data_IF_832723256600
#
_entry.id   IF_832723256600
#
_cell.length_a   1.000
_cell.length_b   1.000
_cell.length_c   1.000
_cell.angle_alpha   90.00
_cell.angle_beta   90.00
_cell.angle_gamma   90.00
#
_symmetry.space_group_name_H-M   'P 1'
#
loop_
_entity.id
_entity.type
_entity.pdbx_description
1 polymer ?
#
# COMPACT_ATOMS: atom_id res chain seq x y z
N UNK A 1 5.48 -67.54 48.97
CA UNK A 1 4.29 -67.53 48.22
C UNK A 1 3.57 -66.62 47.57
N UNK A 2 3.34 -65.67 46.39
CA UNK A 2 4.08 -65.12 46.27
C UNK A 2 4.04 -63.53 45.75
N UNK A 3 4.43 -62.42 46.00
CA UNK A 3 4.66 -61.73 45.84
C UNK A 3 4.89 -60.92 44.30
N UNK A 4 4.10 -60.96 43.66
CA UNK A 4 4.31 -60.73 42.26
C UNK A 4 3.26 -60.01 41.33
N UNK A 5 2.15 -59.50 42.09
CA UNK A 5 1.09 -58.61 41.66
C UNK A 5 0.89 -57.30 42.12
N UNK A 6 2.03 -56.48 42.74
CA UNK A 6 1.82 -55.02 43.37
C UNK A 6 2.71 -54.09 42.01
N UNK A 7 3.46 -54.37 40.60
CA UNK A 7 4.28 -53.92 40.30
C UNK A 7 3.36 -53.19 39.02
N UNK A 8 2.64 -53.92 38.62
CA UNK A 8 1.71 -53.22 37.19
C UNK A 8 1.06 -52.18 37.16
N UNK A 9 0.31 -51.48 38.59
CA UNK A 9 -0.18 -50.91 38.81
C UNK A 9 0.23 -49.04 38.55
N UNK A 10 1.43 -48.96 38.64
CA UNK A 10 1.95 -47.52 39.14
C UNK A 10 2.88 -47.24 37.70
N UNK A 11 2.87 -47.97 36.77
CA UNK A 11 3.36 -47.89 35.13
C UNK A 11 1.96 -46.65 34.57
N UNK A 12 1.07 -46.84 34.79
CA UNK A 12 -0.44 -46.56 33.87
C UNK A 12 -0.84 -45.00 34.09
N UNK A 13 -0.16 -44.48 34.80
CA UNK A 13 -0.46 -42.96 35.11
C UNK A 13 0.45 -41.47 35.03
N UNK A 14 1.29 -41.85 34.70
CA UNK A 14 2.20 -40.96 33.77
C UNK A 14 2.38 -40.81 32.52
N UNK A 15 1.50 -41.33 31.55
CA UNK A 15 0.97 -40.63 30.38
C UNK A 15 0.03 -40.19 29.68
N UNK A 16 -0.63 -39.17 30.54
CA UNK A 16 -1.43 -38.35 29.96
C UNK A 16 -1.43 -37.03 30.45
N UNK A 17 -0.35 -36.52 30.86
CA UNK A 17 -0.46 -35.37 30.44
C UNK A 17 0.07 -34.53 29.33
N UNK A 18 -0.17 -35.02 28.76
CA UNK A 18 0.50 -34.19 27.34
C UNK A 18 -0.66 -32.76 27.20
N UNK A 19 -0.63 -31.97 28.06
CA UNK A 19 -1.23 -30.42 28.10
C UNK A 19 -0.78 -30.02 26.28
N UNK A 20 -1.79 -30.34 25.38
CA UNK A 20 -1.59 -29.30 24.15
C UNK A 20 -1.51 -27.77 24.69
N UNK A 21 -0.68 -27.42 25.11
CA UNK A 21 -0.51 -25.73 24.69
C UNK A 21 -0.97 -25.05 23.64
N UNK A 22 -2.26 -24.89 23.07
CA UNK A 22 -2.79 -24.34 22.31
C UNK A 22 -2.08 -22.73 22.18
N UNK A 23 -0.53 -22.53 21.85
CA UNK A 23 -0.35 -21.19 21.78
C UNK A 23 -1.39 -21.02 20.73
N UNK A 24 -2.30 -19.49 21.49
CA UNK A 24 -3.20 -19.07 20.95
C UNK A 24 -1.82 -17.98 20.24
N UNK A 25 -1.64 -18.18 18.59
CA UNK A 25 -0.81 -17.44 17.87
C UNK A 25 -1.58 -16.16 18.08
N UNK A 26 -1.33 -15.29 19.15
CA UNK A 26 -2.14 -13.76 18.46
C UNK A 26 -1.65 -13.41 16.95
N UNK A 27 -3.11 -13.22 16.55
CA UNK A 27 -2.94 -12.82 14.73
C UNK A 27 -2.40 -11.48 15.07
N UNK A 28 -1.28 -11.12 14.29
CA UNK A 28 -0.48 -10.00 14.02
C UNK A 28 -1.21 -8.97 13.74
N UNK A 29 -1.57 -7.63 14.93
CA UNK A 29 -1.92 -6.71 14.38
C UNK A 29 -1.04 -6.26 12.90
N UNK A 30 -2.38 -6.61 12.19
CA UNK A 30 -2.19 -5.75 10.81
C UNK A 30 -1.45 -4.42 11.17
N UNK A 31 -0.64 -3.88 11.24
CA UNK A 31 -0.63 -2.37 11.24
C UNK A 31 -0.72 -1.85 9.83
N UNK A 32 -0.77 -0.44 9.95
CA UNK A 32 -0.92 0.12 8.74
C UNK A 32 0.34 0.22 8.45
N UNK A 33 0.94 0.11 7.27
CA UNK A 33 2.23 0.57 6.61
C UNK A 33 2.56 2.10 5.60
N UNK A 34 3.14 2.60 5.77
CA UNK A 34 3.39 4.19 5.37
C UNK A 34 4.61 4.38 4.40
N UNK A 35 3.44 5.05 2.90
CA UNK A 35 4.84 5.34 2.24
C UNK A 35 4.47 6.81 1.67
N UNK A 36 5.60 7.65 1.53
CA UNK A 36 5.82 8.93 0.51
C UNK A 36 6.32 9.05 -0.16
N UNK A 37 6.01 9.82 -1.56
CA UNK A 37 6.82 9.91 -2.70
C UNK A 37 8.27 11.39 -1.98
N UNK A 38 9.40 10.84 -2.51
CA UNK A 38 10.59 11.74 -2.59
C UNK A 38 11.34 12.45 -3.86
N UNK A 39 9.83 12.16 -5.24
CA UNK A 39 10.07 13.50 -6.10
C UNK A 39 10.64 12.18 -7.21
N UNK A 40 10.82 11.07 -7.05
CA UNK A 40 11.30 9.92 -8.11
C UNK A 40 10.22 8.67 -8.15
N UNK A 41 10.46 8.08 -6.18
CA UNK A 41 9.38 7.10 -6.14
C UNK A 41 9.04 6.97 -4.79
N UNK A 42 8.03 6.04 -4.89
CA UNK A 42 7.29 5.94 -3.56
C UNK A 42 7.82 5.56 -2.18
N UNK A 43 8.52 5.93 -1.67
CA UNK A 43 9.73 5.15 -0.61
C UNK A 43 8.61 4.98 0.63
N UNK A 44 8.73 3.88 1.49
CA UNK A 44 8.48 3.50 2.45
C UNK A 44 8.84 4.35 4.08
N UNK A 45 8.00 4.73 4.31
CA UNK A 45 7.81 5.71 6.06
C UNK A 45 7.10 6.93 6.03
N UNK A 46 7.23 7.61 7.21
CA UNK A 46 6.71 8.91 7.14
C UNK A 46 7.48 9.90 6.77
N UNK A 47 6.99 10.56 5.41
CA UNK A 47 7.91 11.94 5.76
C UNK A 47 7.79 12.66 6.88
N UNK A 48 8.98 14.21 6.82
CA UNK A 48 8.64 14.80 7.92
C UNK A 48 7.64 15.57 7.89
N UNK A 49 7.34 16.22 9.26
CA UNK A 49 6.06 17.15 9.43
C UNK A 49 5.82 17.89 8.33
N UNK A 50 4.04 17.56 8.37
CA UNK A 50 3.06 18.40 7.20
C UNK A 50 3.26 17.69 5.78
N UNK A 51 4.41 16.82 5.26
CA UNK A 51 4.04 16.30 3.95
C UNK A 51 3.32 15.21 3.82
N UNK A 52 2.79 15.04 2.45
CA UNK A 52 1.43 14.03 2.24
C UNK A 52 1.95 12.61 2.45
N UNK A 53 1.52 11.74 3.18
CA UNK A 53 1.71 10.53 3.00
C UNK A 53 0.12 9.90 2.60
N UNK A 54 0.80 8.30 2.71
CA UNK A 54 -0.37 6.89 1.97
C UNK A 54 -0.16 6.12 3.18
N UNK A 55 -1.07 6.23 3.75
CA UNK A 55 -1.45 4.84 4.96
C UNK A 55 -1.71 3.77 4.14
N UNK A 56 -1.12 2.20 4.22
CA UNK A 56 -1.80 1.25 3.45
C UNK A 56 -1.64 0.32 3.81
N UNK A 57 -2.86 -0.73 3.57
CA UNK A 57 -2.82 -1.79 4.78
C UNK A 57 -3.88 -2.88 3.29
N UNK A 58 -3.29 -4.15 3.47
CA UNK A 58 -3.61 -5.50 2.54
C UNK A 58 -5.43 -5.32 2.56
N UNK A 59 -6.11 -5.48 1.25
CA UNK A 59 -7.10 -5.91 1.32
C UNK A 59 -8.61 -4.51 2.30
N UNK A 60 -7.68 -3.05 2.21
CA UNK A 60 -7.95 -2.06 2.19
C UNK A 60 -7.64 -0.61 2.04
N UNK A 61 -8.73 0.13 1.17
CA UNK A 61 -8.40 1.28 0.45
C UNK A 61 -7.02 1.85 1.15
N UNK A 62 -6.52 2.22 0.49
CA UNK A 62 -5.34 2.85 0.93
C UNK A 62 -5.48 4.77 1.32
N UNK A 63 -5.09 5.57 2.38
CA UNK A 63 -5.92 6.54 2.76
C UNK A 63 -4.54 7.55 2.25
N UNK A 64 -4.64 8.65 1.79
CA UNK A 64 -4.07 9.87 1.39
C UNK A 64 -3.99 11.03 2.60
N UNK A 65 -2.46 11.02 3.14
CA UNK A 65 -2.44 12.52 3.87
C UNK A 65 -3.81 12.35 5.02
N UNK A 66 -3.29 11.59 5.76
CA UNK A 66 -3.98 11.87 7.20
C UNK A 66 -3.41 12.39 8.43
N UNK A 67 -4.05 13.42 8.88
CA UNK A 67 -3.56 14.28 10.01
C UNK A 67 -4.28 13.41 11.39
N UNK A 68 -5.21 12.87 11.16
CA UNK A 68 -6.37 11.89 12.21
C UNK A 68 -5.44 10.69 12.51
N UNK A 69 -5.56 10.88 13.76
CA UNK A 69 -5.23 9.31 14.94
C UNK A 69 -5.63 8.33 14.18
N UNK A 70 -6.89 8.40 13.75
CA UNK A 70 -7.66 7.27 13.54
C UNK A 70 -7.78 6.90 11.79
N UNK A 71 -7.73 5.98 11.06
CA UNK A 71 -7.52 6.20 9.67
C UNK A 71 -8.95 5.34 9.59
N UNK A 72 -9.93 5.87 8.55
CA UNK A 72 -10.88 5.01 8.46
C UNK A 72 -11.01 3.84 7.49
N UNK A 73 -11.26 2.68 8.16
CA UNK A 73 -10.86 1.47 8.02
C UNK A 73 -12.33 1.34 6.54
N UNK A 74 -11.92 1.11 5.01
CA UNK A 74 -13.18 0.80 3.96
C UNK A 74 -12.01 -0.36 3.35
N UNK A 75 -12.97 -1.59 3.25
CA UNK A 75 -12.37 -2.69 2.60
C UNK A 75 -12.57 -2.17 1.18
N UNK A 76 -11.52 -3.17 0.13
CA UNK A 76 -11.74 -3.25 -1.01
C UNK A 76 -12.48 -4.51 -1.25
N UNK A 77 -12.93 -4.18 -2.75
CA UNK A 77 -14.06 -5.26 -3.47
C UNK A 77 -13.31 -6.48 -3.70
N UNK A 78 -13.88 -7.75 -3.28
CA UNK A 78 -13.39 -8.87 -3.95
C UNK A 78 -12.93 -8.60 -5.04
N UNK A 79 -11.71 -9.09 -5.85
CA UNK A 79 -11.23 -9.09 -7.27
C UNK A 79 -10.66 -7.80 -7.65
N UNK A 80 -10.94 -6.68 -6.11
CA UNK A 80 -10.06 -5.46 -6.55
C UNK A 80 -8.96 -5.05 -5.97
N UNK A 81 -7.92 -4.18 -6.42
CA UNK A 81 -6.87 -3.84 -6.16
C UNK A 81 -6.90 -2.34 -5.94
N UNK A 82 -6.17 -1.82 -4.96
CA UNK A 82 -6.15 -0.02 -5.10
C UNK A 82 -4.80 0.14 -5.93
N UNK A 83 -4.89 1.57 -6.87
CA UNK A 83 -4.07 2.17 -7.48
C UNK A 83 -3.44 3.38 -6.76
N UNK A 84 -2.75 3.79 -6.42
CA UNK A 84 -2.06 4.74 -5.52
C UNK A 84 -0.93 6.03 -6.45
N UNK A 85 -1.65 7.01 -6.95
CA UNK A 85 -0.39 7.64 -7.38
C UNK A 85 -0.03 8.97 -7.37
N UNK A 86 0.45 10.30 -8.07
CA UNK A 86 0.86 11.26 -7.98
C UNK A 86 1.21 11.94 -8.83
N UNK A 87 0.84 13.24 -9.32
CA UNK A 87 1.06 13.70 -10.15
C UNK A 87 1.76 14.83 -10.28
N UNK A 88 2.95 14.91 -11.22
CA UNK A 88 4.06 15.84 -9.98
C UNK A 88 4.39 16.59 -11.85
N UNK A 89 5.13 17.46 -11.59
CA UNK A 89 6.26 18.68 -12.70
C UNK A 89 7.49 18.36 -11.69
N UNK A 90 8.43 17.80 -12.27
CA UNK A 90 9.99 17.60 -12.12
C UNK A 90 10.65 19.48 -12.77
N UNK A 91 11.36 19.36 -11.51
CA UNK A 91 11.84 20.82 -11.21
C UNK A 91 13.52 20.47 -12.07
N UNK A 92 14.28 20.96 -12.63
CA UNK A 92 15.10 20.82 -13.48
C UNK A 92 15.87 21.74 -12.95
N UNK A 93 17.32 22.09 -12.57
CA UNK A 93 17.95 23.38 -12.29
C UNK A 93 18.99 24.16 -13.76
N UNK A 94 19.04 25.58 -13.42
CA UNK A 94 19.88 25.85 -14.50
C UNK A 94 21.23 25.58 -14.30
N UNK A 95 22.45 26.03 -14.82
CA UNK A 95 23.83 25.51 -15.02
C UNK A 95 24.55 26.16 -13.50
N UNK A 96 23.59 27.37 -12.86
CA UNK A 96 24.28 27.94 -11.35
C UNK A 96 23.73 27.71 -10.26
N UNK A 97 22.16 26.29 -10.05
CA UNK A 97 21.78 26.13 -9.28
C UNK A 97 21.32 24.74 -9.64
N UNK A 98 21.76 23.68 -9.44
CA UNK A 98 21.15 22.61 -9.64
C UNK A 98 19.79 22.36 -8.96
N UNK A 99 18.51 22.61 -9.20
CA UNK A 99 17.50 22.23 -8.59
C UNK A 99 17.14 21.11 -8.86
N UNK A 100 16.19 20.25 -7.65
CA UNK A 100 16.35 19.17 -7.44
C UNK A 100 14.98 18.92 -6.48
N UNK A 101 13.89 18.70 -7.26
CA UNK A 101 12.63 18.63 -6.36
C UNK A 101 11.57 18.44 -7.41
N UNK A 102 10.34 18.33 -6.83
CA UNK A 102 9.47 18.56 -7.54
C UNK A 102 8.09 19.42 -7.07
N UNK A 103 6.86 19.63 -7.69
CA UNK A 103 6.09 20.34 -7.42
C UNK A 103 4.42 18.96 -7.99
N UNK A 104 3.84 18.68 -6.87
CA UNK A 104 2.96 17.97 -7.16
C UNK A 104 1.65 18.87 -7.61
N UNK A 105 0.94 18.19 -8.36
CA UNK A 105 0.31 18.91 -9.14
C UNK A 105 -1.81 18.30 -9.36
N UNK A 106 -1.98 19.50 -8.46
CA UNK A 106 -3.54 19.40 -7.37
C UNK A 106 -4.09 19.52 -9.10
N UNK A 107 -5.68 19.10 -8.77
CA UNK A 107 -6.97 18.84 -9.44
C UNK A 107 -6.95 18.60 -10.59
N UNK A 108 -5.47 17.97 -10.73
CA UNK A 108 -5.01 17.09 -12.53
C UNK A 108 -6.25 16.08 -12.52
N UNK A 109 -6.63 16.24 -14.07
CA UNK A 109 -7.77 15.07 -14.50
C UNK A 109 -6.82 13.79 -15.13
N UNK A 110 -6.63 12.77 -15.48
CA UNK A 110 -5.91 11.97 -16.05
C UNK A 110 -7.06 10.69 -16.02
N UNK A 111 -6.47 9.87 -17.23
CA UNK A 111 -7.15 8.89 -17.45
C UNK A 111 -6.60 7.65 -17.06
N UNK A 112 -6.90 6.52 -16.44
CA UNK A 112 -6.37 5.07 -16.06
C UNK A 112 -7.81 3.87 -17.45
N UNK A 113 -6.59 3.74 -18.26
CA UNK A 113 -7.10 2.83 -19.29
C UNK A 113 -6.63 1.48 -19.30
N UNK A 114 -7.98 0.29 -19.01
CA UNK A 114 -7.59 -0.97 -18.94
C UNK A 114 -6.26 -1.51 -20.44
N UNK A 115 -5.49 -2.48 -19.94
CA UNK A 115 -4.69 -2.87 -21.25
C UNK A 115 -5.48 -3.04 -22.22
N UNK A 116 -6.46 -3.69 -22.67
CA UNK A 116 -7.51 -3.97 -23.57
C UNK A 116 -8.03 -2.70 -24.75
N UNK A 117 -7.38 -1.48 -24.00
CA UNK A 117 -8.10 -0.19 -24.10
C UNK A 117 -9.54 -0.13 -24.47
N UNK A 118 -10.58 -0.90 -23.88
CA UNK A 118 -11.77 -0.74 -24.17
C UNK A 118 -12.60 0.24 -23.33
N UNK A 119 -11.63 0.33 -22.06
CA UNK A 119 -12.74 1.75 -20.76
C UNK A 119 -11.48 2.19 -20.23
N UNK A 120 -11.80 3.65 -20.60
CA UNK A 120 -10.52 4.60 -19.59
C UNK A 120 -11.57 5.11 -18.22
N UNK A 121 -11.22 5.16 -17.01
CA UNK A 121 -11.66 5.41 -16.16
C UNK A 121 -11.08 7.08 -15.66
N UNK A 122 -11.66 7.99 -15.79
CA UNK A 122 -11.30 9.47 -15.32
C UNK A 122 -10.95 9.86 -14.22
N UNK A 123 -9.23 10.05 -13.56
CA UNK A 123 -9.86 10.35 -11.92
C UNK A 123 -9.01 12.12 -12.26
N UNK A 124 -9.72 12.24 -10.77
CA UNK A 124 -9.04 13.69 -10.64
C UNK A 124 -8.09 13.40 -9.32
N UNK A 125 -6.50 14.22 -9.34
CA UNK A 125 -5.64 14.22 -8.10
C UNK A 125 -6.30 15.36 -7.16
N UNK A 126 -5.97 15.14 -5.77
CA UNK A 126 -6.63 15.86 -4.18
C UNK A 126 -5.56 17.38 -4.49
N UNK A 127 -5.73 17.97 -3.74
CA UNK A 127 -5.09 19.12 -3.37
C UNK A 127 -3.39 18.87 -3.27
N UNK A 128 -3.04 17.89 -3.09
CA UNK A 128 -1.62 17.16 -3.02
C UNK A 128 -0.83 17.00 -4.06
N UNK A 129 -2.09 16.29 -4.78
CA UNK A 129 -1.73 15.72 -6.46
C UNK A 129 -1.62 14.16 -6.37
N UNK A 130 -2.31 13.59 -5.26
CA UNK A 130 -2.20 12.40 -5.00
C UNK A 130 -4.13 11.67 -5.67
N UNK A 131 -4.01 10.78 -6.08
CA UNK A 131 -4.85 10.36 -6.43
C UNK A 131 -4.95 8.44 -5.99
N UNK A 132 -6.34 7.93 -5.89
CA UNK A 132 -6.72 6.78 -5.63
C UNK A 132 -7.61 6.40 -6.09
N UNK A 133 -7.72 5.16 -7.06
CA UNK A 133 -8.76 4.34 -7.33
C UNK A 133 -8.56 3.01 -7.42
N UNK A 134 -9.92 2.44 -6.63
CA UNK A 134 -9.92 0.85 -6.85
C UNK A 134 -10.36 0.38 -8.17
N UNK A 135 -9.45 -0.31 -8.51
CA UNK A 135 -9.57 -1.23 -9.55
C UNK A 135 -9.65 -2.52 -9.88
N UNK A 136 -10.12 -3.22 -10.76
CA UNK A 136 -10.67 -4.73 -11.07
C UNK A 136 -8.77 -4.91 -10.69
N UNK A 137 -8.17 -6.38 -10.53
CA UNK A 137 -6.94 -6.83 -10.97
C UNK A 137 -6.64 -6.98 -12.33
N UNK A 138 -5.65 -6.47 -12.96
CA UNK A 138 -5.09 -6.31 -14.22
C UNK A 138 -3.84 -5.30 -14.71
N UNK A 139 -3.97 -5.33 -15.96
CA UNK A 139 -2.85 -4.31 -16.36
C UNK A 139 -3.25 -3.16 -16.58
N UNK A 140 -3.19 -1.84 -16.88
CA UNK A 140 -3.70 -0.47 -16.62
C UNK A 140 -2.33 0.20 -17.17
N UNK A 141 -2.78 1.16 -18.13
CA UNK A 141 -1.85 2.07 -18.87
C UNK A 141 -2.22 4.30 -18.31
N UNK A 142 -1.72 4.99 -17.55
CA UNK A 142 -2.03 5.81 -16.50
C UNK A 142 -1.71 6.89 -17.53
N UNK A 143 -2.17 8.53 -17.51
CA UNK A 143 -1.74 9.60 -18.04
C UNK A 143 -1.70 9.08 -19.25
N UNK A 144 -1.56 10.45 -19.96
CA UNK A 144 -0.94 11.11 -21.67
C UNK A 144 0.19 10.28 -21.54
N UNK A 145 1.00 9.78 -20.88
CA UNK A 145 2.59 9.29 -20.59
C UNK A 145 1.98 7.66 -21.16
N UNK A 146 0.79 7.33 -21.05
CA UNK A 146 0.87 5.90 -21.17
C UNK A 146 1.89 4.60 -20.20
N UNK A 147 1.71 5.38 -18.95
CA UNK A 147 2.65 4.58 -18.40
C UNK A 147 2.18 3.16 -17.49
N UNK A 148 2.60 2.02 -18.03
CA UNK A 148 1.74 0.42 -17.74
C UNK A 148 1.68 0.32 -16.02
N UNK A 149 1.16 0.02 -15.49
CA UNK A 149 1.09 -0.63 -13.73
C UNK A 149 0.31 -1.76 -14.20
N UNK A 150 0.36 -2.66 -13.31
CA UNK A 150 -0.35 -3.48 -12.52
C UNK A 150 -1.02 -3.39 -11.21
N UNK A 151 -2.17 -3.88 -11.53
CA UNK A 151 -3.11 -3.82 -10.37
C UNK A 151 -3.06 -5.16 -9.62
N UNK A 152 -2.58 -5.87 -8.54
CA UNK A 152 -2.59 -7.08 -7.72
C UNK A 152 -4.21 -6.97 -6.81
N UNK A 153 -5.13 -8.30 -6.50
CA UNK A 153 -5.72 -8.31 -5.94
C UNK A 153 -5.46 -8.44 -4.29
N UNK A 154 -6.45 -7.10 -3.97
CA UNK A 154 -6.37 -7.06 -2.51
C UNK A 154 -4.88 -6.29 -1.95
N UNK A 155 -4.04 -6.07 -2.80
CA UNK A 155 -2.79 -4.66 -2.67
C UNK A 155 -2.57 -3.70 -2.74
N UNK A 156 -1.94 -3.17 -3.04
CA UNK A 156 -2.06 -1.21 -3.39
C UNK A 156 -0.68 -1.01 -3.97
N UNK A 157 -0.80 -0.44 -4.94
CA UNK A 157 0.57 -0.59 -6.24
C UNK A 157 0.46 1.11 -6.26
N UNK A 158 1.56 1.39 -6.42
CA UNK A 158 1.83 2.95 -6.70
C UNK A 158 2.52 2.84 -8.34
N UNK A 159 1.87 4.52 -8.38
CA UNK A 159 2.40 4.94 -9.58
C UNK A 159 2.77 6.37 -9.41
N UNK A 160 3.97 6.73 -10.06
CA UNK A 160 4.11 8.46 -9.86
C UNK A 160 3.96 8.68 -11.89
N UNK A 161 3.30 9.17 -11.78
CA UNK A 161 2.66 10.31 -13.25
C UNK A 161 3.31 11.40 -13.32
N UNK A 162 4.61 11.65 -14.23
CA UNK A 162 5.29 13.10 -14.71
C UNK A 162 4.38 13.53 -15.31
N UNK A 163 3.84 14.70 -15.09
CA UNK A 163 3.05 15.04 -16.28
C UNK A 163 3.55 16.68 -16.76
N UNK A 164 4.96 16.92 -16.79
CA UNK A 164 5.66 17.97 -17.21
C UNK A 164 7.15 18.19 -16.98
N UNK A 165 7.83 19.16 -16.95
CA UNK A 165 9.00 19.44 -16.49
C UNK A 165 9.16 20.85 -16.30
N UNK A 166 9.33 21.51 -15.41
CA UNK A 166 10.09 23.18 -14.71
C UNK A 166 11.37 23.23 -15.34
N UNK A 167 11.78 24.29 -15.62
CA UNK A 167 12.99 24.34 -15.75
C UNK A 167 13.28 25.72 -14.72
N UNK A 168 14.32 25.94 -13.93
CA UNK A 168 13.94 27.09 -12.92
C UNK A 168 15.12 27.38 -13.30
N UNK A 169 15.74 28.87 -13.05
CA UNK A 169 16.71 29.55 -13.66
C UNK A 169 17.49 30.07 -12.35
#
# INVERSE_FOLDING_TARGET
MPSSLRFCVVALTLGLTCLTAHAFAKKPIELWSFFYFNGTAFVAGRPEPLSPFVAVRDGFVPVVETREERIKEVKLHEGTGALVGICYVQSYGGKLKPARGFHPVPMQEIAITAADGQSAIPVQTDGNGYFVSELPAGSYRVGNQQVEVRVDNGKTNFIPVRVGKRMVD
#
